data_IF_895308747045
#
_entry.id   IF_895308747045
#
_cell.length_a   1.000
_cell.length_b   1.000
_cell.length_c   1.000
_cell.angle_alpha   90.00
_cell.angle_beta   90.00
_cell.angle_gamma   90.00
#
_symmetry.space_group_name_H-M   'P 1'
#
loop_
_entity.id
_entity.type
_entity.pdbx_description
1 polymer ?
#
# COMPACT_ATOMS: atom_id res chain seq x y z
N UNK A 1 13.40 7.88 -9.43
CA UNK A 1 12.53 6.35 -9.04
C UNK A 1 11.19 7.47 -8.73
N UNK A 2 9.89 7.53 -9.67
CA UNK A 2 9.43 8.17 -8.99
C UNK A 2 7.94 7.74 -7.91
N UNK A 3 7.96 6.18 -7.98
CA UNK A 3 7.14 5.46 -7.26
C UNK A 3 7.75 4.14 -7.22
N UNK A 4 7.49 3.91 -5.65
CA UNK A 4 7.73 2.63 -4.81
C UNK A 4 6.27 2.31 -4.66
N UNK A 5 5.51 0.96 -5.05
CA UNK A 5 4.72 -0.20 -4.61
C UNK A 5 4.68 -0.75 -3.43
N UNK A 6 4.58 -0.55 -2.71
CA UNK A 6 4.44 -1.89 -1.68
C UNK A 6 3.28 -2.36 -1.06
N UNK A 7 3.63 -3.83 -1.59
CA UNK A 7 2.10 -4.51 -1.37
C UNK A 7 2.69 -5.79 -0.58
N UNK A 8 2.02 -5.74 0.80
CA UNK A 8 1.96 -6.89 1.85
C UNK A 8 0.90 -7.81 1.48
N UNK A 9 1.32 -9.37 1.30
CA UNK A 9 0.25 -9.91 0.88
C UNK A 9 0.59 -11.56 1.64
N UNK A 10 -0.57 -12.51 1.50
CA UNK A 10 -0.53 -12.83 2.38
C UNK A 10 -1.90 -14.26 1.54
N UNK A 11 -1.41 -15.31 0.90
CA UNK A 11 -2.34 -16.11 0.21
C UNK A 11 -3.33 -15.45 -1.14
N UNK A 12 -2.46 -14.74 -1.39
CA UNK A 12 -2.58 -14.07 -3.07
C UNK A 12 -2.44 -14.19 -4.49
N UNK A 13 -2.19 -15.94 -4.51
CA UNK A 13 -1.73 -15.69 -6.16
C UNK A 13 -2.54 -15.98 -7.18
N UNK A 14 -3.76 -16.24 -6.89
CA UNK A 14 -4.93 -15.74 -8.16
C UNK A 14 -4.72 -14.26 -8.53
N UNK A 15 -4.81 -13.66 -7.59
CA UNK A 15 -5.17 -12.17 -7.68
C UNK A 15 -4.00 -11.30 -8.27
N UNK A 16 -2.11 -11.70 -7.73
CA UNK A 16 -1.40 -11.15 -8.64
C UNK A 16 -0.90 -10.60 -9.40
N UNK A 17 -1.31 -11.51 -10.71
CA UNK A 17 -0.99 -11.27 -12.14
C UNK A 17 -1.58 -9.90 -12.55
N UNK A 18 -3.01 -10.00 -12.31
CA UNK A 18 -4.09 -9.05 -13.09
C UNK A 18 -3.84 -7.58 -12.01
N UNK A 19 -3.68 -7.51 -10.64
CA UNK A 19 -3.33 -6.40 -10.30
C UNK A 19 -1.54 -5.85 -10.93
N UNK A 20 -0.69 -6.78 -10.86
CA UNK A 20 0.62 -6.61 -11.42
C UNK A 20 0.39 -5.87 -13.21
N UNK A 21 -0.60 -6.91 -14.26
CA UNK A 21 -0.80 -5.86 -15.23
C UNK A 21 -1.26 -4.47 -15.18
N UNK A 22 -2.16 -4.73 -14.25
CA UNK A 22 -3.13 -3.63 -13.72
C UNK A 22 -1.99 -2.08 -13.57
N UNK A 23 -1.13 -2.26 -12.57
CA UNK A 23 -0.12 -1.47 -11.87
C UNK A 23 0.41 -0.88 -13.42
N UNK A 24 1.01 -1.97 -13.99
CA UNK A 24 1.75 -1.73 -14.86
C UNK A 24 1.44 -0.77 -16.13
N UNK A 25 0.02 -0.82 -16.45
CA UNK A 25 -0.66 -0.12 -17.73
C UNK A 25 -0.56 0.97 -17.18
N UNK A 26 -0.62 1.48 -15.60
CA UNK A 26 -1.25 2.63 -15.24
C UNK A 26 0.16 3.50 -15.46
N UNK A 27 1.34 2.78 -14.72
CA UNK A 27 2.77 3.32 -14.97
C UNK A 27 3.32 3.57 -16.44
N UNK A 28 2.87 2.88 -17.04
CA UNK A 28 3.06 2.97 -18.57
C UNK A 28 2.61 4.46 -19.53
N UNK A 29 1.35 4.09 -18.69
CA UNK A 29 0.26 5.31 -19.54
C UNK A 29 0.48 6.48 -18.99
N UNK A 30 1.19 6.79 -17.56
CA UNK A 30 1.71 8.17 -17.39
C UNK A 30 3.19 8.31 -17.18
N UNK A 31 3.97 7.45 -17.76
CA UNK A 31 4.94 7.43 -17.66
C UNK A 31 5.61 7.86 -16.79
N UNK A 32 5.62 6.84 -15.51
CA UNK A 32 6.47 6.88 -14.02
C UNK A 32 7.32 5.88 -14.14
N UNK A 33 8.48 6.04 -13.36
CA UNK A 33 9.56 5.05 -12.92
C UNK A 33 9.71 4.16 -11.94
N UNK A 34 9.07 3.52 -12.14
CA UNK A 34 8.09 2.44 -10.86
C UNK A 34 9.17 1.23 -10.38
N UNK A 35 8.59 0.98 -9.07
CA UNK A 35 9.29 -0.21 -8.41
C UNK A 35 7.97 -1.22 -8.05
N UNK A 36 8.02 -2.27 -7.83
CA UNK A 36 6.83 -3.29 -7.21
C UNK A 36 7.28 -3.46 -5.92
N UNK A 37 7.04 -3.76 -5.31
CA UNK A 37 7.93 -4.79 -3.84
C UNK A 37 6.42 -5.60 -3.42
N UNK A 38 6.72 -6.62 -3.83
CA UNK A 38 5.94 -7.54 -2.97
C UNK A 38 6.02 -7.85 -2.06
N UNK A 39 6.09 -8.07 -0.62
CA UNK A 39 6.63 -8.67 0.39
C UNK A 39 5.15 -9.85 0.93
N UNK A 40 5.62 -10.86 0.42
CA UNK A 40 5.00 -12.32 0.71
C UNK A 40 5.19 -13.00 2.48
N UNK A 41 4.10 -12.13 3.41
CA UNK A 41 3.70 -13.00 4.40
C UNK A 41 3.80 -13.71 4.96
N UNK A 42 4.68 -15.02 4.28
CA UNK A 42 4.54 -16.56 4.70
C UNK A 42 3.64 -17.45 4.24
N UNK A 43 2.98 -16.74 3.37
CA UNK A 43 1.93 -17.71 2.30
C UNK A 43 2.06 -19.21 2.41
N UNK A 44 1.24 -19.82 2.31
CA UNK A 44 1.41 -21.21 1.88
C UNK A 44 0.88 -21.53 0.66
N UNK A 45 0.03 -20.97 0.02
CA UNK A 45 -0.39 -20.77 -1.60
C UNK A 45 0.83 -21.11 -2.65
N UNK A 46 0.63 -20.54 -3.88
CA UNK A 46 1.37 -20.52 -5.51
C UNK A 46 1.86 -18.86 -4.92
N UNK A 47 1.34 -18.03 -4.06
CA UNK A 47 1.88 -16.77 -4.46
C UNK A 47 3.34 -16.24 -4.60
N UNK A 48 4.19 -17.24 -3.53
CA UNK A 48 5.63 -16.89 -4.49
C UNK A 48 6.41 -17.59 -5.64
N UNK A 49 5.81 -18.75 -6.09
CA UNK A 49 5.88 -18.72 -7.46
C UNK A 49 5.43 -18.06 -8.21
N UNK A 50 4.44 -17.49 -8.04
CA UNK A 50 3.51 -16.11 -8.97
C UNK A 50 4.97 -15.25 -8.65
N UNK A 51 4.89 -14.34 -7.51
CA UNK A 51 5.75 -13.73 -7.58
C UNK A 51 7.34 -13.78 -8.82
N UNK A 52 8.00 -14.85 -8.29
CA UNK A 52 9.06 -15.24 -9.22
C UNK A 52 8.95 -15.38 -10.95
N UNK A 53 7.54 -15.65 -10.78
CA UNK A 53 7.33 -15.94 -12.35
C UNK A 53 7.44 -14.09 -13.25
N UNK A 54 6.62 -13.31 -12.27
CA UNK A 54 6.48 -11.65 -12.75
C UNK A 54 7.88 -11.31 -12.71
N UNK A 55 8.74 -11.60 -11.69
CA UNK A 55 9.83 -10.62 -11.86
C UNK A 55 10.94 -11.56 -12.88
N UNK A 56 10.88 -12.40 -13.60
CA UNK A 56 11.22 -12.76 -14.87
C UNK A 56 11.10 -12.10 -15.67
N UNK A 57 9.92 -11.58 -16.14
CA UNK A 57 8.80 -10.68 -16.74
C UNK A 57 9.09 -9.25 -16.64
N UNK A 58 9.36 -8.80 -15.65
CA UNK A 58 9.75 -7.34 -15.12
C UNK A 58 10.07 -7.10 -14.32
N UNK A 59 11.58 -6.51 -14.65
CA UNK A 59 12.95 -6.18 -13.76
C UNK A 59 12.19 -4.88 -12.65
N UNK A 60 11.33 -4.68 -13.01
CA UNK A 60 10.62 -3.68 -11.86
C UNK A 60 9.90 -4.26 -10.15
N UNK A 61 9.92 -5.28 -11.07
CA UNK A 61 9.22 -6.55 -9.78
C UNK A 61 10.62 -7.11 -8.84
N UNK A 62 10.12 -6.55 -7.32
CA UNK A 62 10.70 -6.80 -6.46
C UNK A 62 10.00 -8.16 -5.50
N UNK A 63 10.46 -8.80 -4.71
CA UNK A 63 9.84 -9.77 -3.84
C UNK A 63 10.98 -10.16 -2.58
N UNK A 64 10.26 -10.06 -1.16
CA UNK A 64 10.47 -10.71 -0.13
C UNK A 64 9.96 -11.35 0.31
N UNK A 65 10.11 -12.60 0.78
CA UNK A 65 9.14 -13.94 1.90
C UNK A 65 9.50 -14.23 2.91
N UNK A 66 8.53 -13.78 3.73
CA UNK A 66 9.39 -14.26 5.26
C UNK A 66 8.94 -15.76 5.39
N UNK A 67 9.57 -16.16 6.43
CA UNK A 67 9.78 -17.57 6.76
C UNK A 67 8.22 -18.00 7.32
N UNK A 68 7.67 -16.89 7.86
CA UNK A 68 5.73 -17.44 7.95
C UNK A 68 5.14 -16.26 8.16
N UNK A 69 3.79 -16.53 8.85
CA UNK A 69 3.16 -14.98 8.71
C UNK A 69 3.60 -14.49 10.00
N UNK A 70 3.79 -12.90 9.98
CA UNK A 70 4.07 -12.20 11.06
C UNK A 70 3.07 -10.84 11.22
N UNK A 71 2.20 -10.77 9.89
CA UNK A 71 1.05 -9.29 9.93
C UNK A 71 1.45 -8.56 9.16
N UNK A 72 0.82 -7.55 8.66
CA UNK A 72 0.77 -6.16 7.40
C UNK A 72 1.85 -5.14 8.11
N UNK A 73 2.03 -5.28 9.77
CA UNK A 73 3.04 -4.11 10.24
C UNK A 73 4.38 -4.28 9.67
N UNK A 74 4.68 -5.68 10.02
CA UNK A 74 6.32 -6.12 9.85
C UNK A 74 6.50 -6.20 8.25
N UNK A 75 5.66 -6.48 7.30
CA UNK A 75 5.77 -6.59 6.20
C UNK A 75 5.70 -5.18 5.26
N UNK A 76 5.18 -3.96 6.15
CA UNK A 76 4.66 -2.67 5.45
C UNK A 76 6.32 -2.40 6.09
N UNK A 77 7.01 -2.44 7.34
CA UNK A 77 8.21 -2.08 7.77
C UNK A 77 9.14 -2.08 6.61
N UNK A 78 9.72 -3.53 6.30
CA UNK A 78 10.18 -4.38 5.19
C UNK A 78 10.15 -3.92 4.31
N UNK A 79 8.96 -3.34 3.55
CA UNK A 79 8.78 -3.03 2.23
C UNK A 79 9.47 -1.70 2.53
N UNK A 80 8.97 -0.68 3.31
CA UNK A 80 9.34 0.67 3.82
C UNK A 80 11.07 1.16 3.20
N UNK A 81 11.30 0.20 4.41
CA UNK A 81 12.92 -0.47 4.59
C UNK A 81 13.52 0.42 3.44
N UNK A 82 12.97 -1.01 1.89
CA UNK A 82 13.41 -1.32 0.67
C UNK A 82 13.22 -0.45 -0.47
N UNK A 83 12.42 0.52 -0.08
CA UNK A 83 11.32 1.66 -1.09
C UNK A 83 12.36 2.71 -1.41
N UNK A 84 12.66 2.82 -2.84
CA UNK A 84 13.67 3.37 -3.51
C UNK A 84 13.20 4.91 -4.15
N UNK A 85 11.57 4.85 -4.28
CA UNK A 85 11.14 5.91 -5.43
C UNK A 85 10.84 6.96 -3.84
N UNK A 86 10.41 8.25 -4.79
CA UNK A 86 10.00 9.70 -3.94
C UNK A 86 9.04 9.42 -3.54
N UNK A 87 7.85 9.19 -3.98
CA UNK A 87 6.60 8.55 -3.34
C UNK A 87 7.09 7.11 -2.84
N UNK A 88 6.33 7.24 -2.13
CA UNK A 88 6.41 5.48 -1.21
C UNK A 88 4.64 5.18 -1.07
N UNK A 89 4.18 3.78 -1.68
CA UNK A 89 2.63 4.34 -1.36
C UNK A 89 2.72 2.44 -0.90
N UNK A 90 1.67 2.42 0.29
CA UNK A 90 1.00 0.93 0.63
C UNK A 90 -0.03 0.60 -0.36
N UNK A 91 -0.12 0.07 -0.85
CA UNK A 91 -1.04 -0.85 -1.81
C UNK A 91 -1.63 -1.90 -1.33
N UNK A 92 -3.35 -2.65 -1.44
CA UNK A 92 -3.84 -3.52 -0.50
C UNK A 92 -4.06 -4.09 -2.10
N UNK A 93 -4.46 -4.90 -2.08
CA UNK A 93 -4.83 -6.10 -3.59
C UNK A 93 -6.58 -5.31 -3.75
N UNK A 94 -6.99 -5.19 -3.31
CA UNK A 94 -8.98 -4.44 -3.27
C UNK A 94 -8.66 -3.13 -3.67
N UNK A 95 -7.77 -2.34 -3.87
CA UNK A 95 -7.48 -1.09 -4.01
C UNK A 95 -7.25 -0.79 -5.51
N UNK A 96 -7.87 0.50 -6.16
CA UNK A 96 -7.52 0.86 -7.66
C UNK A 96 -6.35 1.42 -8.12
N UNK A 97 -5.48 0.71 -8.50
CA UNK A 97 -4.08 1.35 -9.55
C UNK A 97 -4.72 2.70 -9.89
N UNK A 98 -5.83 3.33 -10.88
CA UNK A 98 -6.05 4.16 -11.11
C UNK A 98 -6.12 5.58 -10.85
N UNK A 99 -5.69 5.65 -8.97
CA UNK A 99 -5.68 6.37 -8.14
C UNK A 99 -4.04 6.97 -8.23
N UNK A 100 -3.09 5.96 -8.34
CA UNK A 100 -1.88 6.18 -8.59
C UNK A 100 -1.61 7.84 -8.50
N UNK A 101 -2.06 7.80 -9.30
CA UNK A 101 -1.44 9.14 -10.39
C UNK A 101 -1.85 10.71 -9.43
N UNK A 102 -3.02 10.66 -9.10
CA UNK A 102 -3.80 11.81 -8.48
C UNK A 102 -3.29 11.54 -6.99
N UNK A 103 -2.83 10.54 -6.76
CA UNK A 103 -1.63 10.37 -5.08
C UNK A 103 -0.43 10.97 -5.19
N UNK A 104 0.42 10.47 -6.15
CA UNK A 104 1.49 11.34 -6.43
C UNK A 104 1.29 12.20 -6.96
N UNK A 105 0.70 13.02 -7.66
CA UNK A 105 0.63 14.66 -8.04
C UNK A 105 -0.07 15.20 -6.30
N UNK A 106 -0.64 14.58 -5.54
CA UNK A 106 -1.07 15.35 -3.95
C UNK A 106 0.34 15.46 -3.64
N UNK A 107 1.33 14.42 -3.00
CA UNK A 107 2.31 14.31 -2.71
C UNK A 107 3.40 15.06 -3.59
N UNK A 108 3.80 15.62 -4.56
CA UNK A 108 4.92 16.43 -5.61
C UNK A 108 4.47 17.78 -5.34
N UNK A 109 2.83 17.73 -6.09
CA UNK A 109 2.39 19.24 -6.10
C UNK A 109 2.39 19.57 -4.90
N UNK A 110 1.06 19.34 -4.83
CA UNK A 110 0.50 19.56 -3.43
C UNK A 110 1.22 19.84 -2.10
N UNK A 111 2.49 19.18 -2.19
CA UNK A 111 2.76 19.37 -0.92
C UNK A 111 2.79 18.20 0.05
N UNK A 112 1.84 17.94 0.37
CA UNK A 112 1.27 16.75 1.40
C UNK A 112 2.48 16.04 1.63
N UNK A 113 2.88 15.16 2.74
CA UNK A 113 3.83 14.37 3.51
C UNK A 113 2.69 13.11 3.21
N UNK A 114 1.52 12.80 3.21
CA UNK A 114 0.89 11.82 3.26
C UNK A 114 -0.43 12.18 2.78
N UNK A 115 -0.76 10.88 1.85
CA UNK A 115 -2.11 11.12 1.81
C UNK A 115 -2.79 9.38 1.62
N UNK A 116 -3.92 9.79 2.05
CA UNK A 116 -4.81 8.52 2.32
C UNK A 116 -5.48 8.59 1.27
N UNK A 117 -6.36 7.47 0.71
CA UNK A 117 -6.89 6.85 -0.40
C UNK A 117 -8.59 7.11 0.51
N UNK A 118 -9.51 7.49 0.00
CA UNK A 118 -11.07 7.85 0.22
C UNK A 118 -12.29 6.75 -0.43
N UNK A 119 -12.63 5.79 -0.06
CA UNK A 119 -13.53 4.78 -0.86
C UNK A 119 -14.94 5.54 -0.40
N UNK A 120 -15.22 6.39 -1.60
CA UNK A 120 -16.42 7.00 -1.12
C UNK A 120 -18.01 6.01 -1.12
N UNK A 121 -17.65 4.98 -1.92
CA UNK A 121 -18.83 3.87 -1.90
C UNK A 121 -18.46 2.70 -1.33
N UNK A 122 -18.59 2.06 0.43
CA UNK A 122 -18.22 1.23 0.42
C UNK A 122 -19.72 0.23 0.54
N UNK A 123 -19.38 -1.18 0.39
CA UNK A 123 -20.34 -2.20 -0.31
C UNK A 123 -20.05 -3.21 1.43
N UNK A 124 -19.26 -2.92 2.24
CA UNK A 124 -19.56 -3.43 3.71
C UNK A 124 -20.75 -3.49 4.12
N UNK A 125 -20.92 -4.83 4.60
CA UNK A 125 -22.35 -4.78 5.68
C UNK A 125 -22.03 -4.09 6.83
N UNK A 126 -23.43 -3.62 6.74
CA UNK A 126 -23.68 -2.57 8.53
C UNK A 126 -22.39 -2.83 9.65
N UNK A 127 -22.74 -4.15 9.71
CA UNK A 127 -21.88 -4.51 10.68
C UNK A 127 -20.27 -4.11 11.10
N UNK A 128 -19.45 -3.96 9.43
CA UNK A 128 -18.00 -3.64 9.62
C UNK A 128 -17.69 -1.77 9.44
N UNK A 129 -19.27 -1.12 8.51
CA UNK A 129 -19.43 0.17 8.51
C UNK A 129 -19.44 0.98 9.76
N UNK A 130 -20.21 0.77 11.03
CA UNK A 130 -20.51 1.40 11.98
C UNK A 130 -19.65 1.28 12.64
N UNK A 131 -18.58 0.27 13.25
CA UNK A 131 -17.54 1.00 13.70
C UNK A 131 -16.68 1.21 13.00
N UNK A 132 -16.48 1.70 12.21
CA UNK A 132 -15.41 2.23 10.95
C UNK A 132 -15.60 3.60 11.31
N UNK A 133 -16.81 4.02 11.34
CA UNK A 133 -17.27 5.42 11.45
C UNK A 133 -16.92 6.12 12.78
N UNK A 134 -17.14 4.98 13.61
CA UNK A 134 -17.14 5.42 15.39
C UNK A 134 -15.55 5.67 15.16
N UNK A 135 -15.09 4.58 14.93
CA UNK A 135 -13.55 4.78 14.58
C UNK A 135 -13.19 5.90 14.23
N UNK A 136 -13.54 6.04 13.08
CA UNK A 136 -13.01 7.64 12.67
C UNK A 136 -12.99 9.12 12.78
N UNK A 137 -14.28 8.42 13.54
CA UNK A 137 -14.78 10.35 14.17
C UNK A 137 -14.26 10.35 15.78
N UNK A 138 -13.82 9.26 16.10
CA UNK A 138 -13.50 9.30 17.91
C UNK A 138 -11.24 9.54 17.22
N UNK A 139 -11.06 9.16 16.23
CA UNK A 139 -9.45 8.98 15.78
C UNK A 139 -9.23 10.81 15.52
N UNK A 140 -9.91 11.26 14.52
CA UNK A 140 -10.60 12.65 13.99
C UNK A 140 -10.16 13.68 15.75
N UNK A 141 -11.50 13.60 16.44
CA UNK A 141 -11.50 13.69 17.77
C UNK A 141 -9.99 14.06 18.56
N UNK A 142 -9.37 12.83 18.62
CA UNK A 142 -7.94 12.36 19.75
C UNK A 142 -6.95 13.08 19.19
N UNK A 143 -6.79 13.20 17.76
CA UNK A 143 -5.23 13.44 16.93
C UNK A 143 -5.44 15.19 16.56
N UNK A 144 -7.06 15.33 16.11
CA UNK A 144 -6.45 16.95 15.44
C UNK A 144 -6.83 16.82 13.82
N UNK A 145 -6.28 15.63 13.68
CA UNK A 145 -5.73 15.08 11.72
C UNK A 145 -7.38 14.92 11.47
N UNK A 146 -7.38 15.49 10.08
CA UNK A 146 -8.56 15.52 8.90
C UNK A 146 -8.80 14.23 8.41
N UNK A 147 -8.70 13.01 8.32
CA UNK A 147 -8.71 12.09 7.29
C UNK A 147 -10.49 11.29 7.37
N UNK A 148 -10.55 11.42 6.27
CA UNK A 148 -11.89 11.10 5.58
C UNK A 148 -11.79 9.46 5.93
N UNK A 149 -11.01 8.67 5.64
CA UNK A 149 -10.95 7.26 6.40
C UNK A 149 -9.17 7.01 6.67
N UNK A 150 -9.27 6.57 8.04
CA UNK A 150 -8.01 5.68 8.37
C UNK A 150 -7.79 4.49 7.65
N UNK A 151 -8.62 3.82 7.88
CA UNK A 151 -8.47 2.38 7.15
C UNK A 151 -8.39 2.24 5.62
N UNK A 152 -8.43 3.35 4.84
CA UNK A 152 -7.97 2.84 3.62
C UNK A 152 -6.45 2.53 3.66
N UNK A 153 -6.52 1.15 2.10
CA UNK A 153 -5.70 0.39 2.11
C UNK A 153 -4.59 1.28 1.41
N UNK A 154 -5.23 2.13 0.42
CA UNK A 154 -4.37 2.72 -0.54
C UNK A 154 -3.57 4.39 0.14
N UNK A 155 -2.44 4.36 0.34
CA UNK A 155 -1.84 5.46 1.08
C UNK A 155 -0.47 6.09 0.13
N UNK A 156 -0.48 7.25 0.46
CA UNK A 156 0.73 7.42 -0.68
C UNK A 156 1.68 8.23 0.81
N UNK A 157 3.13 7.93 0.36
CA UNK A 157 3.89 8.80 1.73
C UNK A 157 5.16 9.48 0.76
N UNK A 158 6.04 10.76 1.47
CA UNK A 158 7.11 11.38 0.58
C UNK A 158 7.87 9.72 1.30
N UNK A 159 9.12 9.86 0.53
CA UNK A 159 9.84 8.48 0.76
C UNK A 159 10.73 8.81 1.87
N UNK A 160 11.20 9.99 2.97
CA UNK A 160 11.64 10.78 3.48
C UNK A 160 10.88 9.91 5.12
N UNK A 161 9.49 10.54 5.11
CA UNK A 161 8.28 10.02 6.05
C UNK A 161 8.78 8.76 6.56
N UNK A 162 8.39 7.67 5.06
CA UNK A 162 8.44 6.24 5.48
C UNK A 162 9.63 5.55 6.17
N UNK A 163 11.10 6.56 5.60
CA UNK A 163 12.18 6.24 6.32
C UNK A 163 12.62 6.72 7.65
N UNK A 164 11.70 7.25 8.40
CA UNK A 164 11.85 7.85 9.48
C UNK A 164 10.65 7.17 11.11
N UNK A 165 9.62 6.07 10.01
CA UNK A 165 8.90 5.74 10.63
C UNK A 165 8.91 4.22 11.22
N UNK A 166 8.77 3.82 12.47
CA UNK A 166 9.14 2.60 12.81
C UNK A 166 7.56 1.65 12.78
N UNK A 167 7.43 0.73 12.06
CA UNK A 167 5.85 0.02 12.12
C UNK A 167 5.76 -1.38 12.57
N UNK A 168 5.33 -1.37 13.72
CA UNK A 168 5.11 -3.24 14.80
C UNK A 168 4.05 -3.39 15.25
N UNK A 169 3.46 -4.12 15.48
CA UNK A 169 2.05 -4.85 16.16
C UNK A 169 1.26 -4.41 14.99
N UNK A 170 0.11 -3.89 15.41
CA UNK A 170 -0.90 -3.07 14.87
C UNK A 170 -0.63 -1.51 14.29
N UNK A 171 0.40 -1.05 14.42
CA UNK A 171 0.46 0.63 14.22
C UNK A 171 0.24 0.61 13.03
N UNK A 172 0.50 -0.01 11.62
CA UNK A 172 -0.13 0.23 10.56
C UNK A 172 -1.11 1.05 10.09
N UNK A 173 -2.40 1.01 11.25
CA UNK A 173 -3.50 1.81 10.90
C UNK A 173 -3.37 3.13 11.66
N UNK A 174 -2.19 3.33 12.56
CA UNK A 174 -2.00 4.47 13.27
C UNK A 174 -0.80 5.13 12.24
N UNK A 175 -0.28 4.83 11.76
CA UNK A 175 0.53 5.66 10.86
C UNK A 175 0.60 7.24 9.98
N UNK A 176 -0.73 7.62 9.86
CA UNK A 176 -1.40 9.22 9.57
C UNK A 176 -1.43 9.99 11.30
N UNK A 177 -0.62 9.49 12.20
CA UNK A 177 -0.69 9.69 13.87
C UNK A 177 0.94 10.27 13.98
#
# INVERSE_FOLDING_TARGET
MDISLVIPLYNEAESLPELTAWIERVMDKNGFSYEILFINDGSSDNSWSVIESLRERNKNIKGVKFRRNYGKSPALHVGFGKAQGDVVMDADLQDSPDEIPELYRMITEDGYDLVSGWKKKRYDPLSKTIPTKIYNATARKVTGIYLHDFNCGLKAYRNEVVKNIEVYGDMHRYIPY
#
